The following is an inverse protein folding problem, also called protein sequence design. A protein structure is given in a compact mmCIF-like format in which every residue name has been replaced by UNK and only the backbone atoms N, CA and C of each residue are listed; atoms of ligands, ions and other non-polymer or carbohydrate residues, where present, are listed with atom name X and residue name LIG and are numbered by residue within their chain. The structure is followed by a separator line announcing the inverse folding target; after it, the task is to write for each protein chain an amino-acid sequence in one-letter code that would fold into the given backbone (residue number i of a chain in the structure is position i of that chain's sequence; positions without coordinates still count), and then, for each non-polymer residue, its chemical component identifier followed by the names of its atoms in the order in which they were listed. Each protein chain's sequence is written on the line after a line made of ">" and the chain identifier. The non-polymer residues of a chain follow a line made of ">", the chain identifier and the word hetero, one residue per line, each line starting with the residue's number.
data_IF_543718614330
#
_entry.id   IF_543718614330
#
_cell.length_a   1.000
_cell.length_b   1.000
_cell.length_c   1.000
_cell.angle_alpha   90.00
_cell.angle_beta   90.00
_cell.angle_gamma   90.00
#
_symmetry.space_group_name_H-M   'P 1'
#
loop_
_entity.id
_entity.type
_entity.pdbx_description
1 polymer ?
#
# COMPACT_ATOMS: atom_id res chain seq x y z
N UNK A 1 -2.20 10.66 -10.70
CA UNK A 1 -1.17 10.03 -10.57
C UNK A 1 -0.62 10.47 -11.91
N UNK A 2 0.95 10.30 -11.80
CA UNK A 2 1.75 10.76 -13.24
C UNK A 2 2.22 8.85 -13.28
N UNK A 3 2.66 8.55 -14.62
CA UNK A 3 3.34 7.37 -14.88
C UNK A 3 4.28 6.85 -13.74
N UNK A 4 4.99 8.14 -13.65
CA UNK A 4 6.62 7.58 -12.77
C UNK A 4 6.28 7.10 -11.56
N UNK A 5 4.94 7.25 -10.63
CA UNK A 5 4.55 6.93 -9.63
C UNK A 5 4.93 5.16 -9.75
N UNK A 6 3.82 4.78 -10.74
CA UNK A 6 3.91 3.63 -10.92
C UNK A 6 5.28 2.21 -11.16
N UNK A 7 5.90 3.62 -12.34
CA UNK A 7 7.60 2.90 -12.69
C UNK A 7 8.42 2.71 -10.74
N UNK A 8 8.06 3.72 -10.40
CA UNK A 8 8.85 4.03 -8.99
C UNK A 8 8.52 2.16 -8.16
N UNK A 9 7.02 2.04 -7.75
CA UNK A 9 6.95 0.70 -7.27
C UNK A 9 7.23 -0.32 -7.28
N UNK A 10 6.76 -0.43 -8.88
CA UNK A 10 7.67 -1.62 -9.89
C UNK A 10 9.04 -1.68 -9.08
N UNK A 11 9.86 -0.87 -9.43
CA UNK A 11 11.10 -0.82 -9.18
C UNK A 11 11.24 -1.31 -7.47
N UNK A 12 10.96 -0.98 -6.62
CA UNK A 12 11.02 -1.21 -5.53
C UNK A 12 10.15 -2.91 -5.01
N UNK A 13 9.75 -3.04 -6.05
CA UNK A 13 8.90 -4.56 -6.17
C UNK A 13 7.70 -4.57 -5.02
N UNK A 14 7.22 -3.36 -5.01
CA UNK A 14 6.12 -2.91 -3.97
C UNK A 14 4.96 -2.26 -4.63
N UNK A 15 4.10 -2.57 -4.87
CA UNK A 15 3.03 -2.57 -6.32
C UNK A 15 1.96 -3.63 -6.52
N UNK A 16 0.93 -3.26 -7.01
CA UNK A 16 -0.40 -4.10 -7.10
C UNK A 16 0.37 -5.22 -8.61
N UNK A 17 -0.58 -6.11 -8.73
CA UNK A 17 -0.06 -7.26 -9.54
C UNK A 17 0.00 -6.52 -10.94
N UNK A 18 1.02 -6.61 -11.78
CA UNK A 18 1.11 -6.14 -13.63
C UNK A 18 1.36 -7.31 -14.41
N UNK A 19 0.50 -6.94 -15.52
CA UNK A 19 1.22 -8.07 -16.64
C UNK A 19 1.95 -7.71 -17.70
N UNK A 20 2.47 -8.14 -18.42
CA UNK A 20 2.92 -7.99 -19.89
C UNK A 20 2.10 -7.88 -20.83
N UNK A 21 1.72 -6.51 -21.99
CA UNK A 21 1.20 -6.56 -22.98
C UNK A 21 1.84 -6.10 -24.35
N UNK A 22 2.94 -7.65 -24.46
CA UNK A 22 3.13 -6.66 -26.07
C UNK A 22 4.80 -5.76 -24.96
N UNK A 23 4.93 -4.79 -25.52
CA UNK A 23 6.44 -3.88 -24.87
C UNK A 23 5.37 -3.07 -23.77
N UNK A 24 4.32 -2.80 -23.17
CA UNK A 24 3.63 -2.36 -22.30
C UNK A 24 3.70 -3.23 -21.27
N UNK A 25 3.84 -2.23 -19.91
CA UNK A 25 3.41 -3.07 -18.55
C UNK A 25 1.99 -2.53 -18.08
N UNK A 26 1.08 -3.01 -17.94
CA UNK A 26 -0.30 -2.68 -17.30
C UNK A 26 -0.83 -3.45 -16.23
N UNK A 27 -1.71 -2.44 -15.75
CA UNK A 27 -2.16 -2.44 -14.53
C UNK A 27 -3.88 -3.06 -14.65
N UNK A 28 -4.55 -3.92 -13.87
CA UNK A 28 -5.90 -3.60 -13.88
C UNK A 28 -6.35 -2.43 -12.91
N UNK A 29 -7.63 -1.68 -13.20
CA UNK A 29 -7.60 -1.02 -12.07
C UNK A 29 -8.39 -1.69 -10.70
N UNK A 30 -8.94 -2.74 -11.10
CA UNK A 30 -9.37 -3.15 -9.55
C UNK A 30 -8.43 -3.64 -8.57
N UNK A 31 -7.59 -4.27 -9.30
CA UNK A 31 -5.69 -4.68 -8.31
C UNK A 31 -5.30 -3.96 -8.02
N UNK A 32 -4.73 -2.46 -8.61
CA UNK A 32 -4.75 -1.56 -8.30
C UNK A 32 -5.22 -0.65 -7.13
N UNK A 33 -6.80 -0.32 -7.06
CA UNK A 33 -7.92 -0.20 -6.11
C UNK A 33 -7.66 -1.24 -5.07
N UNK A 34 -7.40 -1.94 -4.91
CA UNK A 34 -7.66 -3.52 -3.86
C UNK A 34 -6.10 -3.22 -3.35
N UNK A 35 -4.92 -2.82 -3.76
CA UNK A 35 -3.43 -2.61 -3.45
C UNK A 35 -3.57 -1.71 -2.57
N UNK A 36 -3.93 -0.25 -3.30
CA UNK A 36 -4.17 0.67 -2.34
C UNK A 36 -5.07 1.19 -0.98
N UNK A 37 -6.59 0.12 -0.97
CA UNK A 37 -6.67 0.13 -0.14
C UNK A 37 -6.24 -0.66 1.23
N UNK A 38 -5.68 -1.73 0.80
CA UNK A 38 -4.53 -2.70 1.64
C UNK A 38 -3.18 -1.63 2.26
N UNK A 39 -3.03 -0.54 1.41
CA UNK A 39 -2.03 0.02 2.09
C UNK A 39 -2.53 1.32 2.83
N UNK A 40 -3.69 1.98 2.91
CA UNK A 40 -4.49 2.81 3.44
C UNK A 40 -4.91 1.94 4.88
N UNK A 41 -5.24 0.83 5.00
CA UNK A 41 -5.38 0.25 6.46
C UNK A 41 -4.47 -0.24 6.84
N UNK A 42 -3.34 -0.31 6.26
CA UNK A 42 -1.63 -0.90 6.87
C UNK A 42 -1.02 0.51 7.69
N UNK A 43 -1.30 1.71 6.98
CA UNK A 43 -0.56 2.50 6.92
C UNK A 43 -1.30 3.09 8.92
N UNK A 44 -0.97 3.76 9.51
CA UNK A 44 -1.33 3.88 10.83
C UNK A 44 -1.43 5.41 11.05
N UNK A 45 -1.43 6.20 9.75
CA UNK A 45 -1.55 7.30 9.75
C UNK A 45 -2.92 7.87 9.13
N UNK A 46 -3.10 6.59 8.24
CA UNK A 46 -4.92 6.92 7.61
C UNK A 46 -5.79 5.60 8.25
N UNK A 47 -5.36 4.66 8.75
CA UNK A 47 -5.76 3.70 9.92
C UNK A 47 -5.70 4.28 11.59
N UNK A 48 -6.77 4.61 11.59
CA UNK A 48 -6.97 5.30 13.47
C UNK A 48 -7.11 3.93 14.46
N UNK A 49 -7.34 2.82 13.87
CA UNK A 49 -7.54 1.57 14.67
C UNK A 49 -5.56 1.24 15.15
N UNK A 50 -5.16 1.36 13.94
CA UNK A 50 -3.18 1.29 14.25
C UNK A 50 -2.64 2.56 14.60
N UNK A 51 -3.33 3.45 14.92
CA UNK A 51 -2.68 5.05 15.18
C UNK A 51 -1.73 4.57 16.41
N UNK A 52 -0.43 4.90 16.26
CA UNK A 52 0.26 4.45 18.06
C UNK A 52 0.18 6.04 19.11
N UNK A 53 -1.12 6.74 18.47
CA UNK A 53 -1.04 7.61 19.66
C UNK A 53 -2.48 7.27 20.42
N UNK A 54 -3.09 6.30 20.17
CA UNK A 54 -4.32 5.46 20.54
C UNK A 54 -4.08 4.15 20.98
N UNK A 55 -2.69 3.70 21.13
CA UNK A 55 -2.49 2.39 22.16
C UNK A 55 -2.32 2.46 23.37
N UNK A 56 -3.19 2.12 24.28
CA UNK A 56 -3.25 2.75 25.87
C UNK A 56 -1.78 1.43 26.01
N UNK A 57 -1.46 2.40 27.13
CA UNK A 57 0.13 2.33 27.34
C UNK A 57 0.12 0.88 28.31
N UNK A 58 0.92 -0.26 27.37
CA UNK A 58 1.21 -1.33 28.17
C UNK A 58 1.37 -1.63 29.49
N UNK A 59 0.94 -1.85 30.64
CA UNK A 59 1.43 -1.81 31.77
C UNK A 59 2.53 -3.05 32.10
N UNK A 60 3.36 -2.89 32.22
CA UNK A 60 4.89 -3.92 31.95
C UNK A 60 4.31 -4.46 33.37
N UNK A 61 4.28 -5.56 33.55
CA UNK A 61 4.30 -6.09 34.72
C UNK A 61 4.98 -7.13 35.21
N UNK A 62 5.54 -6.82 36.58
CA UNK A 62 6.97 -6.97 36.97
C UNK A 62 6.59 -8.29 37.40
#
# INVERSE_FOLDING_TARGET
>A
MSPNTLYVWRHRRQGPPSFQMGRRVMYRISALDEWVDRQERADSRSNPALNPLNRKPLRRTS
#
